data_IF_695423863314
#
_entry.id   IF_695423863314
#
_cell.length_a   1.000
_cell.length_b   1.000
_cell.length_c   1.000
_cell.angle_alpha   90.00
_cell.angle_beta   90.00
_cell.angle_gamma   90.00
#
_symmetry.space_group_name_H-M   'P 1'
#
loop_
_entity.id
_entity.type
_entity.pdbx_description
1 polymer ?
#
# COMPACT_ATOMS: atom_id res chain seq x y z
N UNK A 1 9.20 32.32 13.67
CA UNK A 1 9.32 31.09 14.86
C UNK A 1 10.92 30.60 13.64
N UNK A 2 11.59 30.67 14.83
CA UNK A 2 13.13 30.25 14.21
C UNK A 2 13.07 28.55 15.13
N UNK A 3 13.06 27.75 14.12
CA UNK A 3 14.13 26.22 14.63
C UNK A 3 15.31 26.33 14.99
N UNK A 4 15.56 25.33 15.94
CA UNK A 4 17.35 25.26 16.68
C UNK A 4 17.84 24.49 15.56
N UNK A 5 17.62 24.47 14.07
CA UNK A 5 17.89 23.66 13.26
C UNK A 5 18.00 23.87 12.16
N UNK A 6 18.90 23.34 11.39
CA UNK A 6 18.48 24.39 9.64
C UNK A 6 17.53 23.52 9.39
N UNK A 7 16.56 24.34 8.38
CA UNK A 7 15.37 24.36 7.98
C UNK A 7 15.45 24.70 6.11
N UNK A 8 14.87 24.35 5.28
CA UNK A 8 14.01 25.20 3.82
C UNK A 8 12.72 25.40 3.41
N UNK A 9 12.90 26.40 2.82
CA UNK A 9 11.13 26.17 2.35
C UNK A 9 11.08 25.37 1.09
N UNK A 10 10.24 24.68 0.78
CA UNK A 10 9.83 24.04 -0.35
C UNK A 10 8.91 24.08 -0.80
N UNK A 11 8.14 23.92 -2.18
CA UNK A 11 7.17 23.72 -2.75
C UNK A 11 6.69 22.34 -3.06
N UNK A 12 6.01 21.63 -2.61
CA UNK A 12 5.34 20.56 -2.92
C UNK A 12 3.89 20.45 -3.01
N UNK A 13 3.55 19.85 -4.82
CA UNK A 13 2.29 20.38 -5.06
C UNK A 13 1.69 21.52 -4.85
N UNK A 14 0.59 21.77 -4.22
CA UNK A 14 -0.13 23.26 -3.89
C UNK A 14 0.81 24.07 -2.64
N UNK A 15 1.21 23.09 -1.47
CA UNK A 15 1.92 23.41 -0.08
C UNK A 15 3.35 24.18 -0.34
N UNK A 16 3.01 25.33 0.66
CA UNK A 16 4.31 25.80 0.69
C UNK A 16 4.75 25.30 1.98
N UNK A 17 6.03 24.51 2.58
CA UNK A 17 6.29 23.94 3.28
C UNK A 17 7.67 24.16 4.16
N UNK A 18 8.31 24.76 5.26
CA UNK A 18 9.42 24.37 6.22
C UNK A 18 9.49 23.02 6.51
N UNK A 19 10.61 22.22 5.98
CA UNK A 19 11.18 21.30 6.04
C UNK A 19 12.86 20.95 6.21
N UNK A 20 12.78 19.93 7.05
CA UNK A 20 14.34 19.89 7.62
C UNK A 20 15.12 20.31 6.28
N UNK A 21 16.38 20.85 6.53
CA UNK A 21 17.50 20.86 5.71
C UNK A 21 18.61 19.49 5.31
N UNK A 22 17.82 18.62 5.03
CA UNK A 22 18.28 17.19 5.08
C UNK A 22 19.70 17.23 4.57
N UNK A 23 20.22 17.94 3.78
CA UNK A 23 21.98 18.25 3.10
C UNK A 23 22.94 18.36 4.91
N UNK A 24 22.42 19.26 5.88
CA UNK A 24 22.77 19.47 6.89
C UNK A 24 22.96 18.79 7.37
N UNK A 25 21.97 17.28 7.64
CA UNK A 25 21.73 16.08 8.58
C UNK A 25 23.16 15.08 7.86
N UNK A 26 23.40 15.16 6.89
CA UNK A 26 24.14 13.97 6.01
C UNK A 26 25.73 14.20 6.16
N UNK A 27 26.49 13.29 7.10
CA UNK A 27 27.82 13.05 7.33
C UNK A 27 28.66 12.47 6.16
N UNK A 28 28.09 11.91 5.19
CA UNK A 28 28.76 11.13 4.31
C UNK A 28 27.52 11.32 2.97
N UNK A 29 27.63 10.83 1.85
CA UNK A 29 27.15 11.09 0.76
C UNK A 29 26.13 9.63 0.84
N UNK A 30 26.47 8.88 0.96
CA UNK A 30 25.30 7.52 1.49
C UNK A 30 24.41 7.43 2.63
N UNK A 31 24.32 8.34 3.68
CA UNK A 31 23.51 8.20 4.43
C UNK A 31 22.47 8.95 4.42
N UNK A 32 21.25 7.96 4.83
CA UNK A 32 20.24 8.19 4.62
C UNK A 32 19.19 9.03 5.69
N UNK A 33 19.39 10.19 5.09
CA UNK A 33 19.47 12.11 5.91
C UNK A 33 17.95 11.94 6.83
N UNK A 34 17.17 11.43 5.99
CA UNK A 34 15.35 11.88 6.67
C UNK A 34 15.42 11.02 8.08
N UNK A 35 15.95 10.05 8.54
CA UNK A 35 15.94 9.24 9.58
C UNK A 35 17.18 9.81 10.94
N UNK A 36 17.34 10.75 10.29
CA UNK A 36 19.03 11.72 11.32
C UNK A 36 17.53 13.39 11.29
N UNK A 37 16.74 13.59 10.76
CA UNK A 37 16.89 15.10 11.02
C UNK A 37 15.71 15.35 12.32
N UNK A 38 15.44 16.34 12.87
CA UNK A 38 14.51 16.33 14.25
C UNK A 38 13.18 16.71 13.60
N UNK A 39 12.88 16.37 12.63
CA UNK A 39 11.82 16.51 11.97
C UNK A 39 11.56 15.17 10.93
N UNK A 40 10.70 14.41 10.98
CA UNK A 40 10.77 13.83 9.81
C UNK A 40 10.28 14.60 8.68
N UNK A 41 10.56 14.64 7.40
CA UNK A 41 10.56 14.29 5.53
C UNK A 41 11.36 14.04 4.40
N UNK A 42 10.74 13.49 4.11
CA UNK A 42 11.26 12.28 2.71
C UNK A 42 10.40 13.03 1.40
N UNK A 43 11.60 13.47 0.76
CA UNK A 43 11.05 13.58 -0.82
C UNK A 43 10.98 13.12 -1.65
N UNK A 44 11.74 11.38 -1.55
CA UNK A 44 11.28 10.56 -2.11
C UNK A 44 9.60 10.07 -1.86
N UNK A 45 9.11 9.71 -1.11
CA UNK A 45 7.82 10.14 -0.36
C UNK A 45 6.92 11.36 -1.01
N UNK A 46 7.11 11.78 -2.32
CA UNK A 46 6.13 12.68 -2.83
C UNK A 46 5.41 11.96 -3.99
N UNK A 47 6.00 10.53 -4.45
CA UNK A 47 5.03 10.02 -5.35
C UNK A 47 4.00 9.46 -4.45
N UNK A 48 3.83 8.80 -3.21
CA UNK A 48 3.32 8.60 -2.25
C UNK A 48 2.08 9.24 -2.03
N UNK A 49 2.41 10.68 -1.28
CA UNK A 49 1.66 11.48 -1.31
C UNK A 49 0.92 12.15 -2.36
N UNK A 50 1.48 12.04 -3.66
CA UNK A 50 0.19 12.85 -4.96
C UNK A 50 -0.47 11.49 -5.31
N UNK A 51 -0.38 9.77 -5.34
CA UNK A 51 -1.37 9.03 -5.05
C UNK A 51 -2.20 8.77 -4.09
N UNK A 52 -1.91 9.32 -2.52
CA UNK A 52 -2.74 9.58 -1.24
C UNK A 52 -3.82 10.47 -1.65
N UNK A 53 -3.47 11.67 -2.47
CA UNK A 53 -4.13 12.81 -2.86
C UNK A 53 -5.10 12.66 -3.71
N UNK A 54 -4.57 11.86 -5.06
CA UNK A 54 -5.51 11.17 -5.70
C UNK A 54 -6.63 10.21 -5.26
N UNK A 55 -6.19 8.99 -4.54
CA UNK A 55 -7.20 8.39 -3.57
C UNK A 55 -8.39 8.87 -2.90
N UNK A 56 -7.91 10.01 -2.26
CA UNK A 56 -8.90 10.51 -1.24
C UNK A 56 -9.45 11.42 -1.99
N UNK A 57 -9.07 12.25 -2.78
CA UNK A 57 -10.30 12.99 -4.14
C UNK A 57 -11.14 12.35 -4.47
N UNK A 58 -10.83 10.87 -5.45
CA UNK A 58 -11.25 10.44 -5.73
C UNK A 58 -12.98 9.84 -4.57
N UNK A 59 -12.02 9.02 -3.63
CA UNK A 59 -12.80 8.29 -2.56
C UNK A 59 -14.09 10.15 -2.11
N UNK A 60 -13.33 10.81 -2.28
CA UNK A 60 -14.51 11.84 -1.69
C UNK A 60 -15.63 12.29 -2.85
N UNK A 61 -14.76 12.31 -3.95
CA UNK A 61 -16.32 12.57 -4.94
C UNK A 61 -17.19 11.03 -5.44
N UNK A 62 -16.51 10.25 -5.34
CA UNK A 62 -17.23 8.88 -5.08
C UNK A 62 -18.61 8.89 -4.15
N UNK A 63 -18.13 9.57 -2.36
CA UNK A 63 -19.17 9.70 -1.33
C UNK A 63 -20.16 11.09 -1.46
N UNK A 64 -19.70 11.58 -2.48
CA UNK A 64 -20.49 13.06 -2.90
C UNK A 64 -20.59 13.55 -1.57
N UNK A 65 -19.80 13.78 -0.80
CA UNK A 65 -19.99 15.26 0.36
C UNK A 65 -18.55 15.28 1.13
N UNK A 66 -18.29 16.05 2.13
CA UNK A 66 -17.64 16.67 2.57
C UNK A 66 -16.69 15.57 3.52
N UNK A 67 -15.89 15.71 3.90
CA UNK A 67 -15.43 14.51 4.27
C UNK A 67 -13.89 15.11 5.59
N UNK A 68 -13.73 14.67 6.57
CA UNK A 68 -12.42 14.72 7.63
C UNK A 68 -11.63 13.94 7.52
N UNK A 69 -10.27 14.56 7.28
CA UNK A 69 -9.18 13.73 7.05
C UNK A 69 -8.31 13.57 8.46
N UNK A 70 -7.95 12.51 9.40
CA UNK A 70 -6.81 12.20 10.09
C UNK A 70 -5.37 11.50 9.23
N UNK A 71 -4.65 12.34 10.16
CA UNK A 71 -2.99 11.98 9.51
C UNK A 71 -2.24 12.09 11.02
N UNK A 72 -2.59 10.30 11.51
CA UNK A 72 -2.04 10.50 13.36
C UNK A 72 -0.26 10.38 13.02
N UNK A 73 0.11 10.45 11.93
CA UNK A 73 1.95 10.49 12.50
C UNK A 73 2.34 11.79 11.31
N UNK A 74 1.93 12.84 11.31
CA UNK A 74 1.78 14.02 10.62
C UNK A 74 3.59 14.11 10.08
N UNK A 75 4.51 14.11 10.92
CA UNK A 75 5.85 14.84 10.82
C UNK A 75 5.95 16.13 10.51
N UNK A 76 6.45 16.78 9.73
CA UNK A 76 6.16 18.12 9.22
C UNK A 76 4.67 18.66 8.63
N UNK A 77 3.82 17.57 8.62
CA UNK A 77 2.37 18.19 7.84
C UNK A 77 2.56 17.99 6.82
N UNK A 78 2.99 17.70 6.12
CA UNK A 78 2.81 17.95 4.39
C UNK A 78 1.99 17.06 3.54
N UNK A 79 1.73 16.07 4.19
CA UNK A 79 0.84 15.30 3.24
C UNK A 79 -1.02 15.78 4.09
N UNK A 80 -1.05 16.04 5.16
CA UNK A 80 -2.48 16.31 5.29
C UNK A 80 -2.40 18.09 5.47
N UNK A 81 -1.83 18.92 5.57
CA UNK A 81 -1.52 20.13 4.51
C UNK A 81 -2.18 20.02 2.91
N UNK A 82 -1.46 18.86 1.80
CA UNK A 82 -1.99 18.72 0.91
C UNK A 82 -3.57 18.45 0.90
N UNK A 83 -3.66 18.01 1.72
CA UNK A 83 -5.35 17.66 1.56
C UNK A 83 -6.62 18.30 2.27
N UNK A 84 -5.72 19.48 2.98
CA UNK A 84 -6.31 20.41 2.90
C UNK A 84 -6.78 21.64 1.57
N UNK A 85 -5.24 21.74 0.45
CA UNK A 85 -5.00 22.67 -0.32
C UNK A 85 -5.72 21.91 -1.40
N UNK A 86 -5.13 20.93 -1.65
CA UNK A 86 -5.60 20.26 -2.80
C UNK A 86 -7.16 19.02 -3.25
N UNK A 87 -7.49 18.75 -2.35
CA UNK A 87 -8.89 18.23 -1.91
C UNK A 87 -9.67 19.44 -1.93
N UNK A 88 -11.20 19.19 -3.16
CA UNK A 88 -12.36 19.93 -2.55
C UNK A 88 -13.11 19.34 -2.23
N UNK A 89 -13.86 19.61 -0.91
CA UNK A 89 -14.43 19.14 -0.04
C UNK A 89 -13.95 17.96 0.70
N UNK A 90 -12.38 18.75 1.21
CA UNK A 90 -12.05 18.29 2.58
C UNK A 90 -12.72 19.32 3.42
N UNK A 91 -13.24 18.88 4.76
CA UNK A 91 -13.86 20.08 5.33
C UNK A 91 -12.79 20.32 6.50
N UNK A 92 -12.21 19.54 7.18
CA UNK A 92 -11.69 19.35 8.09
C UNK A 92 -9.91 18.71 8.36
N UNK A 93 -8.87 18.57 8.75
CA UNK A 93 -7.83 17.94 8.49
C UNK A 93 -6.94 17.63 10.29
N UNK A 94 -7.34 16.61 10.98
CA UNK A 94 -6.91 16.51 12.22
C UNK A 94 -5.09 15.72 11.45
N UNK A 95 -4.13 16.96 12.42
CA UNK A 95 -2.86 16.56 12.49
C UNK A 95 -2.16 15.72 13.73
N UNK A 96 -2.02 15.16 14.20
CA UNK A 96 -1.06 14.39 14.83
C UNK A 96 0.57 13.64 14.98
N UNK A 97 1.04 14.23 15.67
CA UNK A 97 2.59 13.85 15.90
C UNK A 97 2.98 14.27 17.23
N UNK A 98 3.52 12.55 17.97
CA UNK A 98 4.05 12.49 19.02
C UNK A 98 5.76 13.29 19.32
N UNK A 99 6.25 14.08 18.29
CA UNK A 99 7.55 14.63 17.99
C UNK A 99 6.91 15.99 18.39
N UNK A 100 7.37 17.44 19.65
CA UNK A 100 6.90 18.01 19.77
C UNK A 100 7.39 19.15 18.80
N UNK A 101 8.64 18.66 18.47
CA UNK A 101 9.37 20.09 17.26
C UNK A 101 8.55 19.49 16.04
N UNK A 102 7.87 18.22 15.61
CA UNK A 102 7.03 17.88 14.43
C UNK A 102 5.80 18.82 14.51
N UNK A 103 5.57 18.82 15.66
CA UNK A 103 4.00 19.26 16.17
C UNK A 103 4.25 21.20 15.95
N UNK A 104 5.28 21.63 16.24
CA UNK A 104 5.50 22.80 16.10
C UNK A 104 5.78 23.18 14.52
N UNK A 105 6.45 22.51 13.68
CA UNK A 105 7.03 22.87 12.66
C UNK A 105 5.78 22.61 11.21
N UNK A 106 4.93 21.24 12.22
CA UNK A 106 3.48 21.14 11.49
C UNK A 106 3.04 22.63 11.39
N UNK A 107 2.84 23.16 12.86
CA UNK A 107 1.34 24.22 13.08
C UNK A 107 2.24 25.48 12.26
N UNK A 108 3.65 25.76 12.39
CA UNK A 108 4.27 26.98 11.41
C UNK A 108 3.84 26.75 9.77
N UNK A 109 3.66 25.59 9.48
CA UNK A 109 3.39 24.88 8.22
C UNK A 109 2.23 25.60 7.75
N UNK A 110 1.01 24.81 8.67
CA UNK A 110 -0.10 25.13 8.43
C UNK A 110 -0.89 26.69 8.85
N UNK A 111 -0.08 27.56 9.68
CA UNK A 111 -0.53 28.95 9.21
C UNK A 111 0.50 29.65 7.93
N UNK A 112 1.53 28.86 7.71
CA UNK A 112 2.03 29.26 6.33
C UNK A 112 0.86 29.07 5.11
N UNK A 113 0.46 27.88 4.83
CA UNK A 113 -0.90 27.88 4.13
C UNK A 113 -1.73 28.72 4.34
N UNK A 114 -2.15 29.28 5.28
CA UNK A 114 -3.72 30.26 5.87
C UNK A 114 -4.28 28.89 6.40
N UNK A 115 -4.15 27.57 6.82
CA UNK A 115 -4.76 26.38 6.69
C UNK A 115 -5.32 26.66 8.69
N UNK A 116 -5.22 27.55 9.58
CA UNK A 116 -5.41 27.27 10.90
C UNK A 116 -7.00 27.63 11.10
N UNK A 117 -8.24 27.22 10.56
CA UNK A 117 -9.16 27.02 10.63
C UNK A 117 -9.99 26.00 10.13
N UNK A 118 -8.92 25.47 9.45
CA UNK A 118 -9.83 23.83 8.98
C UNK A 118 -8.47 22.20 8.89
N UNK A 119 -7.39 23.17 9.95
CA UNK A 119 -6.32 22.16 10.57
C UNK A 119 -6.31 22.25 11.37
N UNK A 120 -6.66 21.00 13.00
CA UNK A 120 -6.17 21.07 14.06
C UNK A 120 -4.87 20.25 13.90
N UNK A 121 -4.43 20.61 14.93
CA UNK A 121 -3.33 19.54 15.41
C UNK A 121 -3.31 19.21 16.70
N UNK A 122 -2.79 18.16 17.28
CA UNK A 122 -2.14 17.56 18.64
C UNK A 122 -0.96 16.99 18.28
N UNK A 123 -0.81 16.88 19.32
CA UNK A 123 0.83 16.35 20.34
C UNK A 123 0.57 15.35 20.79
N UNK A 124 0.37 13.93 20.46
CA UNK A 124 0.00 12.74 21.45
C UNK A 124 0.32 12.06 20.54
N UNK A 125 0.61 10.19 21.65
CA UNK A 125 0.84 9.20 20.84
C UNK A 125 -0.62 9.02 19.80
N UNK A 126 -0.10 8.46 18.62
CA UNK A 126 -1.30 8.42 17.68
C UNK A 126 -2.71 7.10 17.94
N UNK A 127 -2.28 6.75 18.72
CA UNK A 127 -3.07 4.93 19.34
C UNK A 127 -4.19 6.41 19.97
N UNK A 128 -3.70 7.24 21.41
CA UNK A 128 -4.46 7.82 22.66
C UNK A 128 -5.08 9.01 21.13
N UNK A 129 -4.53 9.65 20.50
CA UNK A 129 -5.11 10.39 19.48
C UNK A 129 -6.49 10.04 18.90
N UNK A 130 -5.68 9.01 18.24
CA UNK A 130 -7.20 8.28 17.50
C UNK A 130 -8.60 7.30 18.26
N UNK A 131 -8.06 7.19 19.54
CA UNK A 131 -9.14 6.40 20.39
C UNK A 131 -9.93 7.86 20.63
N UNK A 132 -9.64 9.22 20.81
CA UNK A 132 -10.27 10.27 21.25
C UNK A 132 -11.52 10.55 20.42
N UNK A 133 -11.32 10.60 19.09
CA UNK A 133 -12.46 9.73 17.96
C UNK A 133 -13.04 8.50 17.58
N UNK A 134 -13.36 7.53 18.62
CA UNK A 134 -13.77 6.22 18.27
C UNK A 134 -15.07 6.31 18.51
N UNK A 135 -15.89 7.37 19.39
CA UNK A 135 -16.99 7.51 19.56
C UNK A 135 -18.18 7.62 18.66
N UNK A 136 -18.85 7.75 18.29
CA UNK A 136 -20.33 7.41 17.68
C UNK A 136 -20.51 8.78 16.88
N UNK A 137 -20.38 9.49 15.96
CA UNK A 137 -20.75 11.01 15.51
C UNK A 137 -19.38 11.59 15.56
N UNK A 138 -18.10 11.40 15.68
CA UNK A 138 -17.07 11.86 16.21
C UNK A 138 -15.80 11.53 15.13
N UNK A 139 -16.10 10.07 14.22
CA UNK A 139 -15.44 9.69 13.91
C UNK A 139 -15.13 9.88 12.51
N UNK A 140 -14.10 9.81 12.07
CA UNK A 140 -12.91 10.60 10.43
C UNK A 140 -13.80 9.37 9.58
N UNK A 141 -13.76 10.33 8.59
CA UNK A 141 -14.23 9.94 7.05
C UNK A 141 -13.15 9.21 6.46
N UNK A 142 -11.58 9.68 6.63
CA UNK A 142 -10.31 8.93 6.04
C UNK A 142 -9.24 8.88 7.34
N UNK A 143 -8.74 7.93 7.24
CA UNK A 143 -7.29 7.95 8.02
C UNK A 143 -6.66 6.97 7.53
N UNK A 144 -5.36 7.92 7.53
CA UNK A 144 -4.09 7.79 6.73
C UNK A 144 -2.92 7.20 7.64
N UNK A 145 -2.36 6.23 7.93
CA UNK A 145 -1.31 5.43 8.99
C UNK A 145 -0.03 5.29 7.75
N UNK A 146 0.86 6.09 8.25
CA UNK A 146 2.07 6.09 7.26
C UNK A 146 3.52 6.37 7.76
N UNK A 147 3.47 5.23 9.12
CA UNK A 147 4.35 4.74 10.00
C UNK A 147 5.90 4.81 9.76
N UNK A 148 7.00 5.02 10.23
CA UNK A 148 8.31 4.00 10.31
C UNK A 148 7.92 2.62 10.57
N UNK A 149 8.61 1.91 8.96
CA UNK A 149 8.38 0.28 9.55
C UNK A 149 6.52 -0.35 8.89
N UNK A 150 6.24 -0.63 10.44
CA UNK A 150 4.92 -1.27 10.24
C UNK A 150 4.07 -0.80 10.96
N UNK A 151 2.53 -0.66 10.26
CA UNK A 151 1.50 0.18 10.83
C UNK A 151 0.53 -0.73 11.37
N UNK A 152 1.25 -2.34 11.80
CA UNK A 152 0.05 -2.91 12.53
C UNK A 152 -0.27 -2.35 13.58
N UNK A 153 0.49 -1.71 14.42
CA UNK A 153 0.43 -1.51 15.79
C UNK A 153 -0.52 -0.18 16.23
N UNK A 154 -1.38 0.69 14.81
CA UNK A 154 -2.34 1.05 15.19
C UNK A 154 -3.45 0.94 14.24
N UNK A 155 -3.64 0.15 13.86
CA UNK A 155 -5.30 -0.64 12.92
C UNK A 155 -6.12 -0.75 14.19
N UNK A 156 -5.95 -1.30 15.32
CA UNK A 156 -7.22 -1.31 16.17
C UNK A 156 -7.50 0.09 16.48
N UNK A 157 -6.84 0.97 16.52
CA UNK A 157 -7.52 2.50 16.75
C UNK A 157 -7.66 3.00 15.86
N UNK A 158 -7.30 2.96 14.65
CA UNK A 158 -7.84 3.28 13.53
C UNK A 158 -9.03 2.64 12.86
N UNK A 159 -9.63 1.63 12.77
CA UNK A 159 -10.67 0.96 12.64
C UNK A 159 -11.40 1.17 13.86
N UNK A 160 -11.35 2.20 15.22
CA UNK A 160 -12.53 2.06 15.74
C UNK A 160 -12.78 3.65 15.63
N UNK A 161 -11.55 4.24 15.01
CA UNK A 161 -11.79 6.23 14.64
C UNK A 161 -12.24 5.95 13.35
N UNK A 162 -12.49 5.60 12.71
CA UNK A 162 -12.96 5.30 11.09
C UNK A 162 -14.54 5.29 11.20
N UNK A 163 -15.62 6.09 10.52
CA UNK A 163 -16.82 5.76 10.53
C UNK A 163 -17.12 4.28 9.79
N UNK A 164 -18.43 4.17 9.43
CA UNK A 164 -18.92 3.15 8.41
C UNK A 164 -19.08 3.98 6.57
N UNK A 165 -18.12 3.38 5.79
CA UNK A 165 -17.70 3.31 4.64
C UNK A 165 -17.03 4.59 4.74
N UNK A 166 -16.06 4.66 5.49
CA UNK A 166 -14.93 5.59 5.57
C UNK A 166 -13.64 4.84 5.05
N UNK A 167 -12.40 5.52 4.71
CA UNK A 167 -11.49 5.34 4.04
C UNK A 167 -10.25 4.79 4.87
N UNK A 168 -9.55 3.82 4.76
CA UNK A 168 -8.26 3.50 5.40
C UNK A 168 -7.14 3.66 4.78
N UNK A 169 -6.14 4.19 5.20
CA UNK A 169 -4.73 4.03 3.50
C UNK A 169 -3.71 3.86 4.85
N UNK A 170 -3.05 2.68 4.45
CA UNK A 170 -2.37 2.26 5.04
C UNK A 170 -0.42 1.85 4.67
N UNK A 171 0.52 2.65 5.06
CA UNK A 171 1.84 2.14 4.69
C UNK A 171 2.00 1.42 5.42
N UNK A 172 3.09 0.44 4.65
CA UNK A 172 4.38 -0.25 5.16
C UNK A 172 5.60 -0.17 4.32
N UNK A 173 6.54 -0.15 5.68
CA UNK A 173 8.00 0.20 4.71
C UNK A 173 9.09 -0.85 5.15
N UNK A 174 8.27 -1.42 6.20
CA UNK A 174 9.11 -2.82 6.70
C UNK A 174 9.24 -4.28 5.61
N UNK A 175 9.65 -3.57 4.43
CA UNK A 175 9.88 -4.93 3.55
C UNK A 175 10.64 -6.12 3.79
N UNK A 176 11.60 -6.09 4.48
CA UNK A 176 12.72 -7.26 4.97
C UNK A 176 12.12 -8.50 5.59
N UNK A 177 10.94 -7.87 6.99
CA UNK A 177 9.74 -9.34 7.18
C UNK A 177 8.98 -9.65 6.18
N UNK A 178 8.03 -8.62 5.19
CA UNK A 178 7.26 -9.14 4.85
C UNK A 178 7.62 -10.05 3.41
N UNK A 179 8.67 -9.77 2.82
CA UNK A 179 9.20 -10.14 1.63
C UNK A 179 10.17 -11.47 2.19
N UNK A 180 10.03 -11.79 3.43
CA UNK A 180 10.27 -13.00 4.20
C UNK A 180 12.11 -13.12 3.96
N UNK A 181 12.57 -11.76 4.36
CA UNK A 181 14.07 -11.98 5.37
C UNK A 181 13.61 -12.16 6.23
N UNK A 182 12.75 -11.89 7.04
CA UNK A 182 12.24 -12.00 8.33
C UNK A 182 11.17 -12.42 9.08
N UNK A 183 11.39 -14.12 8.70
CA UNK A 183 9.46 -14.56 8.59
C UNK A 183 9.24 -14.43 9.86
N UNK A 184 9.86 -14.77 10.99
CA UNK A 184 9.76 -14.68 12.57
C UNK A 184 8.97 -13.83 12.46
N UNK A 185 9.17 -12.49 12.60
CA UNK A 185 9.49 -10.92 12.82
C UNK A 185 7.91 -11.02 11.71
N UNK A 186 7.64 -10.87 9.96
CA UNK A 186 6.22 -10.89 9.70
C UNK A 186 4.97 -11.96 10.48
N UNK A 187 5.67 -12.82 11.18
CA UNK A 187 4.52 -13.53 11.84
C UNK A 187 3.87 -12.75 12.89
N UNK A 188 4.63 -12.30 13.72
CA UNK A 188 4.70 -11.66 15.46
C UNK A 188 3.37 -10.10 14.65
N UNK A 189 4.11 -9.77 13.71
CA UNK A 189 4.08 -8.49 13.19
C UNK A 189 2.76 -8.38 12.46
N UNK A 190 2.10 -9.60 11.54
CA UNK A 190 1.17 -9.57 10.47
C UNK A 190 0.03 -10.49 10.45
N UNK A 191 0.56 -11.52 11.16
CA UNK A 191 -0.08 -12.66 11.84
C UNK A 191 0.09 -14.16 10.83
N UNK A 192 0.59 -13.66 9.90
CA UNK A 192 0.93 -14.65 8.61
C UNK A 192 2.63 -14.85 8.22
N UNK A 193 2.83 -15.93 7.89
CA UNK A 193 4.34 -15.93 7.60
C UNK A 193 4.50 -15.82 5.64
N UNK A 194 5.52 -15.17 5.31
CA UNK A 194 5.83 -14.88 4.12
C UNK A 194 6.55 -15.80 3.50
N UNK A 195 7.02 -15.90 1.99
CA UNK A 195 7.64 -16.44 1.65
C UNK A 195 8.75 -15.62 0.70
N UNK A 196 9.90 -16.04 0.37
CA UNK A 196 11.16 -15.40 -0.55
C UNK A 196 11.13 -15.81 -2.06
N UNK A 197 9.63 -15.51 -2.64
CA UNK A 197 9.42 -15.53 -4.10
C UNK A 197 9.84 -14.63 -4.97
N UNK A 198 9.51 -14.52 -6.01
CA UNK A 198 9.66 -13.40 -7.10
C UNK A 198 8.18 -12.39 -6.72
N UNK A 199 7.28 -13.05 -6.09
CA UNK A 199 6.02 -12.23 -6.08
C UNK A 199 6.30 -11.61 -4.77
N UNK A 200 7.43 -12.10 -3.93
CA UNK A 200 6.88 -11.66 -2.23
C UNK A 200 6.22 -10.01 -2.05
N UNK A 201 6.56 -9.20 -2.98
CA UNK A 201 6.05 -7.89 -2.84
C UNK A 201 3.98 -8.00 -2.92
N UNK A 202 3.68 -8.80 -4.00
CA UNK A 202 2.16 -9.20 -3.28
C UNK A 202 2.11 -9.72 -2.23
N UNK A 203 3.26 -10.65 -2.32
CA UNK A 203 3.00 -11.73 -0.58
C UNK A 203 2.68 -10.29 0.85
N UNK A 204 3.44 -9.48 0.30
CA UNK A 204 3.90 -8.11 1.55
C UNK A 204 2.32 -7.68 1.49
N UNK A 205 1.57 -7.20 0.50
CA UNK A 205 0.45 -6.44 0.36
C UNK A 205 -0.91 -7.77 0.95
N UNK A 206 -0.59 -8.78 0.82
CA UNK A 206 -1.88 -9.88 0.62
C UNK A 206 -1.47 -9.97 2.67
N UNK A 207 -0.61 -9.94 3.03
CA UNK A 207 -0.24 -9.91 4.39
C UNK A 207 -0.74 -9.01 5.32
N UNK A 208 -0.26 -7.48 4.73
CA UNK A 208 -1.17 -5.99 5.29
C UNK A 208 -2.43 -6.31 5.35
N UNK A 209 -2.94 -6.58 4.35
CA UNK A 209 -4.07 -6.44 4.03
C UNK A 209 -4.81 -7.76 4.62
N UNK A 210 -4.14 -8.99 4.82
CA UNK A 210 -5.11 -9.83 5.55
C UNK A 210 -4.73 -9.41 7.19
N UNK A 211 -4.04 -8.68 7.70
CA UNK A 211 -3.49 -8.51 8.99
C UNK A 211 -4.77 -7.23 9.68
N UNK A 212 -5.03 -6.61 7.93
CA UNK A 212 -6.21 -5.78 8.29
C UNK A 212 -7.73 -6.37 8.79
N UNK A 213 -7.73 -7.06 7.81
CA UNK A 213 -8.96 -7.94 7.98
C UNK A 213 -9.17 -8.65 9.15
N UNK A 214 -7.99 -9.17 10.23
CA UNK A 214 -8.48 -9.87 11.27
C UNK A 214 -8.15 -9.18 12.33
N UNK A 215 -7.63 -8.17 12.05
CA UNK A 215 -8.07 -6.73 13.13
C UNK A 215 -9.56 -6.24 12.80
N UNK A 216 -9.99 -5.83 11.89
CA UNK A 216 -11.32 -5.60 11.74
C UNK A 216 -12.27 -6.38 12.15
N UNK A 217 -12.16 -7.55 11.75
CA UNK A 217 -13.41 -8.70 11.87
C UNK A 217 -13.28 -8.79 13.52
N UNK A 218 -12.69 -8.51 14.66
CA UNK A 218 -12.60 -8.51 15.79
C UNK A 218 -14.09 -7.02 16.34
N UNK A 219 -14.13 -5.95 15.39
CA UNK A 219 -14.71 -5.57 15.47
C UNK A 219 -16.08 -5.57 14.80
N UNK A 220 -15.99 -6.72 14.30
CA UNK A 220 -17.48 -7.03 13.28
C UNK A 220 -17.39 -6.24 12.26
N UNK A 221 -16.41 -5.90 11.38
CA UNK A 221 -16.08 -4.96 10.34
C UNK A 221 -15.87 -5.45 9.01
N UNK A 222 -16.06 -5.51 7.99
CA UNK A 222 -15.68 -6.05 6.59
C UNK A 222 -14.84 -4.65 5.85
N UNK A 223 -13.71 -5.40 5.30
CA UNK A 223 -12.87 -4.86 4.14
C UNK A 223 -13.17 -4.67 2.68
N UNK A 224 -13.11 -3.90 2.14
CA UNK A 224 -13.48 -3.77 0.80
C UNK A 224 -11.86 -3.09 0.30
N UNK A 225 -10.84 -3.64 -0.09
CA UNK A 225 -9.36 -3.01 -0.69
C UNK A 225 -10.12 -2.35 -2.51
N UNK A 226 -9.58 -1.05 -2.32
CA UNK A 226 -10.15 -0.37 -3.35
C UNK A 226 -8.78 -0.12 -4.39
N UNK A 227 -7.87 0.21 -3.57
CA UNK A 227 -6.36 0.68 -4.51
C UNK A 227 -4.96 0.13 -3.37
N UNK A 228 -4.54 -0.61 -3.89
CA UNK A 228 -2.97 -1.63 -3.49
C UNK A 228 -1.57 -0.92 -4.93
N UNK A 229 -0.48 -1.06 -4.12
CA UNK A 229 0.29 -1.12 -5.11
C UNK A 229 1.64 -0.71 -4.13
N UNK A 230 2.61 -1.25 -5.02
CA UNK A 230 4.08 -1.42 -4.57
C UNK A 230 4.97 -0.46 -5.51
N UNK A 231 5.57 0.53 -4.43
CA UNK A 231 6.43 1.73 -4.86
C UNK A 231 8.08 1.78 -4.36
N UNK A 232 9.02 2.08 -5.25
CA UNK A 232 10.19 1.84 -4.75
C UNK A 232 10.75 1.05 -3.33
N UNK A 233 10.38 1.05 -2.17
CA UNK A 233 10.78 0.52 -0.75
C UNK A 233 9.32 0.36 0.33
N UNK A 234 8.37 0.47 -0.59
CA UNK A 234 6.90 0.74 0.57
C UNK A 234 5.90 -0.08 -0.25
N UNK A 235 5.04 -0.38 0.42
CA UNK A 235 3.54 -0.69 0.02
C UNK A 235 2.58 0.02 0.53
N UNK A 236 1.37 0.10 0.03
CA UNK A 236 0.04 0.71 0.04
C UNK A 236 -1.18 0.44 -0.47
N UNK A 237 -1.89 0.29 1.04
CA UNK A 237 -3.19 -0.37 0.34
C UNK A 237 -4.29 0.92 1.14
N UNK A 238 -5.14 0.99 0.24
CA UNK A 238 -6.43 1.89 0.63
C UNK A 238 -7.59 0.82 0.45
N UNK A 239 -8.44 0.74 1.97
CA UNK A 239 -9.84 0.50 1.90
C UNK A 239 -10.72 0.71 2.34
N UNK A 240 -11.91 0.24 2.00
CA UNK A 240 -13.17 0.89 2.39
C UNK A 240 -13.45 -0.30 3.70
N UNK A 241 -13.80 0.30 4.97
CA UNK A 241 -14.30 -0.10 6.02
C UNK A 241 -15.86 0.01 6.26
N UNK A 242 -16.57 -1.75 6.29
CA UNK A 242 -17.78 -1.29 6.76
C UNK A 242 -18.54 -2.39 7.89
N UNK A 243 -19.45 -1.30 8.50
CA UNK A 243 -19.56 -2.04 9.92
C UNK A 243 -21.05 -3.58 9.60
N UNK A 244 -20.68 -4.08 10.46
CA UNK A 244 -21.74 -5.68 10.22
C UNK A 244 -21.12 -6.65 10.26
N UNK A 245 -21.52 -7.87 11.20
CA UNK A 245 -20.76 -9.25 11.27
C UNK A 245 -20.72 -10.06 9.79
N UNK A 246 -21.62 -9.55 8.92
CA UNK A 246 -21.80 -10.19 8.11
C UNK A 246 -20.97 -9.97 6.74
N UNK A 247 -20.54 -8.71 7.16
CA UNK A 247 -19.77 -8.32 6.01
C UNK A 247 -18.04 -8.45 6.78
N UNK A 248 -17.63 -8.39 7.66
CA UNK A 248 -16.58 -9.11 8.28
C UNK A 248 -16.99 -10.42 7.93
N UNK A 249 -17.63 -11.11 7.84
CA UNK A 249 -17.26 -13.11 7.53
C UNK A 249 -16.83 -13.07 5.91
N UNK A 250 -17.54 -12.07 5.01
CA UNK A 250 -17.33 -11.72 3.65
C UNK A 250 -15.68 -12.07 3.53
N UNK A 251 -15.15 -10.74 4.42
CA UNK A 251 -14.00 -10.27 4.12
C UNK A 251 -13.33 -11.52 4.92
N UNK A 252 -13.42 -12.04 6.22
CA UNK A 252 -12.79 -13.37 6.54
C UNK A 252 -12.63 -14.49 5.36
N UNK A 253 -13.60 -14.75 4.91
CA UNK A 253 -13.60 -15.94 3.92
C UNK A 253 -13.01 -15.36 2.62
N UNK A 254 -12.09 -14.90 2.71
CA UNK A 254 -11.15 -14.52 1.35
C UNK A 254 -9.99 -14.97 1.97
N UNK A 255 -9.83 -14.84 3.21
CA UNK A 255 -8.34 -15.33 3.66
C UNK A 255 -7.83 -16.53 3.59
N UNK A 256 -6.62 -17.04 3.28
CA UNK A 256 -5.90 -18.54 3.08
C UNK A 256 -4.69 -18.46 2.78
N UNK A 257 -4.16 -19.26 1.75
CA UNK A 257 -2.36 -19.71 1.39
C UNK A 257 -2.42 -19.39 0.09
N UNK A 258 -1.07 -18.81 0.16
CA UNK A 258 -0.57 -19.43 -1.58
C UNK A 258 0.25 -20.51 -0.90
N UNK A 259 0.02 -21.76 -1.98
CA UNK A 259 1.29 -22.89 -2.07
C UNK A 259 2.04 -22.44 -2.98
N UNK A 260 3.47 -22.26 -2.88
CA UNK A 260 4.61 -22.18 -3.90
C UNK A 260 5.48 -23.65 -3.86
N UNK A 261 5.60 -24.52 -4.84
CA UNK A 261 5.97 -25.06 -5.76
C UNK A 261 7.52 -24.93 -6.03
N UNK A 262 9.24 -24.49 -5.14
CA UNK A 262 10.35 -24.08 -5.68
C UNK A 262 10.85 -24.81 -6.81
N UNK A 263 10.66 -25.70 -6.82
CA UNK A 263 11.40 -26.44 -7.95
C UNK A 263 10.67 -26.24 -9.62
N UNK A 264 9.17 -26.39 -9.46
CA UNK A 264 8.79 -26.34 -10.51
C UNK A 264 8.18 -24.58 -11.14
N UNK A 265 7.84 -23.77 -10.10
CA UNK A 265 7.18 -22.45 -10.08
C UNK A 265 5.59 -22.63 -9.77
N UNK A 266 5.18 -23.88 -9.61
CA UNK A 266 4.00 -24.40 -9.36
C UNK A 266 3.06 -23.35 -8.28
N UNK A 267 1.88 -22.98 -8.61
CA UNK A 267 1.47 -22.20 -7.60
C UNK A 267 0.07 -22.94 -7.69
N UNK A 268 -0.49 -22.66 -5.54
CA UNK A 268 -1.77 -23.11 -5.49
C UNK A 268 -2.23 -21.92 -4.63
N UNK A 269 -3.92 -21.75 -4.60
CA UNK A 269 -4.62 -20.86 -3.74
C UNK A 269 -5.63 -21.42 -2.96
N UNK A 270 -5.02 -22.08 -1.69
CA UNK A 270 -5.93 -22.40 -0.55
C UNK A 270 -6.72 -21.88 0.55
N UNK A 271 -8.22 -21.68 0.01
CA UNK A 271 -8.76 -20.47 0.94
C UNK A 271 -9.50 -21.26 1.83
N UNK A 272 -9.46 -20.36 3.62
CA UNK A 272 -9.11 -20.52 4.49
C UNK A 272 -8.48 -20.21 5.41
N UNK A 273 -8.51 -20.52 6.87
CA UNK A 273 -7.26 -20.05 7.90
C UNK A 273 -7.07 -21.28 8.59
N UNK A 274 -7.58 -22.38 8.47
CA UNK A 274 -6.73 -23.62 8.58
C UNK A 274 -6.26 -24.63 7.23
N UNK A 275 -4.91 -24.49 7.53
CA UNK A 275 -3.99 -25.07 7.21
C UNK A 275 -3.49 -26.29 7.48
N UNK A 276 -3.94 -27.58 6.11
CA UNK A 276 -3.52 -29.11 6.74
C UNK A 276 -2.07 -29.20 5.61
N UNK A 277 -0.93 -28.99 5.87
CA UNK A 277 0.12 -28.85 4.75
C UNK A 277 1.04 -30.18 4.82
N UNK A 278 0.31 -31.15 4.21
CA UNK A 278 1.01 -32.36 3.64
C UNK A 278 0.76 -32.74 2.03
N UNK A 279 1.39 -31.35 1.17
CA UNK A 279 0.53 -31.56 0.04
C UNK A 279 2.09 -31.07 -0.83
N UNK A 280 2.42 -32.56 -1.59
CA UNK A 280 3.20 -32.74 -2.75
C UNK A 280 3.01 -31.55 -3.43
N UNK A 281 3.50 -30.84 -4.68
CA UNK A 281 3.40 -30.27 -5.99
C UNK A 281 2.96 -31.83 -6.66
N UNK A 282 1.87 -31.46 -7.64
CA UNK A 282 1.18 -32.51 -8.56
C UNK A 282 1.81 -32.34 -9.72
N UNK A 283 2.58 -31.53 -9.95
CA UNK A 283 3.34 -31.73 -10.87
C UNK A 283 5.17 -32.20 -11.44
N UNK A 284 5.58 -32.36 -10.09
CA UNK A 284 6.77 -32.28 -9.78
C UNK A 284 7.06 -33.33 -8.80
N UNK A 285 6.22 -33.75 -7.90
CA UNK A 285 6.33 -34.26 -6.60
C UNK A 285 7.13 -33.41 -5.20
N UNK A 286 7.82 -32.39 -5.91
CA UNK A 286 8.59 -31.68 -4.36
C UNK A 286 7.10 -30.72 -3.68
N UNK A 287 7.72 -30.80 -2.19
CA UNK A 287 6.77 -30.10 -1.35
C UNK A 287 6.26 -28.65 -1.89
N UNK A 288 4.99 -28.66 -1.27
CA UNK A 288 5.02 -26.89 -1.55
C UNK A 288 5.60 -26.37 0.30
N UNK A 289 5.91 -24.81 -0.22
CA UNK A 289 5.59 -23.97 0.49
C UNK A 289 4.43 -23.36 0.45
N UNK A 290 4.16 -22.37 2.23
CA UNK A 290 2.85 -21.70 1.99
C UNK A 290 3.31 -19.97 2.39
N UNK A 291 3.06 -19.29 1.98
CA UNK A 291 2.53 -18.34 2.33
C UNK A 291 1.10 -18.17 3.03
N UNK A 292 0.86 -17.42 3.95
CA UNK A 292 0.08 -16.92 4.96
C UNK A 292 -0.20 -17.69 6.25
N UNK A 293 -1.80 -17.24 7.08
CA UNK A 293 -2.78 -17.00 5.93
C UNK A 293 -2.51 -15.28 5.67
N UNK A 294 -2.89 -14.90 4.61
CA UNK A 294 -3.27 -14.15 3.75
C UNK A 294 -4.63 -13.38 3.25
N UNK A 295 -4.53 -12.24 2.73
CA UNK A 295 -5.67 -11.88 1.95
C UNK A 295 -5.79 -12.75 0.31
N UNK A 296 -6.69 -13.39 -0.35
CA UNK A 296 -6.95 -14.07 -1.39
C UNK A 296 -7.82 -13.29 -2.51
N UNK A 297 -8.34 -12.20 -1.93
CA UNK A 297 -9.02 -11.27 -2.60
C UNK A 297 -8.33 -10.42 -3.27
N UNK A 298 -9.10 -9.25 -4.71
CA UNK A 298 -8.89 -8.46 -4.97
C UNK A 298 -8.04 -7.59 -4.32
N UNK A 299 -6.61 -7.33 -5.15
CA UNK A 299 -5.63 -5.82 -4.53
C UNK A 299 -6.33 -4.92 -5.28
N UNK A 300 -6.91 -4.21 -6.44
CA UNK A 300 -7.78 -3.35 -6.59
C UNK A 300 -8.96 -3.21 -7.31
N UNK A 301 -9.66 -2.01 -7.14
CA UNK A 301 -11.29 -2.21 -7.85
C UNK A 301 -10.77 -1.61 -8.59
N UNK A 302 -12.02 -2.26 -9.69
CA UNK A 302 -11.26 -1.68 -10.91
C UNK A 302 -11.83 -0.48 -11.13
N UNK A 303 -13.62 -0.43 -10.66
CA UNK A 303 -14.42 0.81 -10.92
C UNK A 303 -13.99 1.86 -10.20
N UNK A 304 -13.07 2.13 -9.04
CA UNK A 304 -11.95 2.64 -8.32
C UNK A 304 -10.50 3.36 -9.03
N UNK A 305 -10.21 2.34 -9.51
CA UNK A 305 -8.92 2.57 -10.46
C UNK A 305 -9.31 3.58 -11.57
N UNK A 306 -10.53 3.08 -12.56
CA UNK A 306 -11.07 4.04 -13.52
C UNK A 306 -11.16 5.30 -13.26
N UNK A 307 -11.92 5.67 -12.08
CA UNK A 307 -12.13 6.82 -11.51
C UNK A 307 -10.48 7.41 -10.75
N UNK A 308 -9.63 7.45 -10.39
CA UNK A 308 -8.44 7.34 -10.03
C UNK A 308 -8.18 7.99 -11.34
N UNK A 309 -8.13 7.15 -12.35
CA UNK A 309 -7.41 8.37 -13.92
C UNK A 309 -8.06 9.27 -14.46
N UNK A 310 -9.15 8.93 -14.60
CA UNK A 310 -10.25 10.36 -14.75
C UNK A 310 -10.07 11.13 -14.15
N UNK A 311 -9.75 11.26 -12.41
CA UNK A 311 -9.53 12.29 -11.44
C UNK A 311 -8.27 13.03 -11.94
N UNK A 312 -7.37 12.22 -12.95
CA UNK A 312 -5.69 12.39 -12.68
C UNK A 312 -5.64 13.27 -14.06
N UNK A 313 -6.99 13.00 -14.97
CA UNK A 313 -6.80 13.64 -16.34
C UNK A 313 -7.54 14.94 -16.41
N UNK A 314 -8.41 15.11 -15.41
CA UNK A 314 -8.73 16.33 -15.04
C UNK A 314 -8.47 17.32 -14.61
N UNK A 315 -7.40 17.19 -13.25
CA UNK A 315 -6.71 18.19 -12.53
C UNK A 315 -5.74 18.41 -13.29
N UNK A 316 -5.03 18.00 -14.29
CA UNK A 316 -3.71 18.32 -14.68
C UNK A 316 -2.69 18.38 -14.15
N UNK A 317 -2.97 17.42 -12.69
CA UNK A 317 -1.67 16.64 -12.42
C UNK A 317 -1.31 16.13 -13.61
N UNK A 318 -0.26 16.70 -14.32
CA UNK A 318 0.36 16.57 -15.07
C UNK A 318 0.43 14.75 -14.63
N UNK A 319 0.22 14.15 -15.51
CA UNK A 319 0.64 12.41 -14.55
C UNK A 319 1.98 12.61 -14.73
N UNK A 320 2.87 12.28 -13.77
CA UNK A 320 4.41 12.49 -13.48
C UNK A 320 4.13 10.72 -14.47
N UNK A 321 4.90 10.26 -15.30
CA UNK A 321 4.23 9.23 -16.26
C UNK A 321 4.11 8.15 -15.38
N UNK A 322 5.07 8.05 -14.39
CA UNK A 322 4.77 7.19 -13.55
C UNK A 322 3.45 7.31 -12.58
N UNK A 323 2.85 7.75 -12.14
CA UNK A 323 1.33 7.76 -11.52
C UNK A 323 0.24 7.16 -12.70
N UNK A 324 0.91 7.59 -13.65
CA UNK A 324 -0.08 7.16 -15.21
C UNK A 324 -0.38 5.68 -15.29
N UNK A 325 1.01 5.85 -15.44
CA UNK A 325 1.52 3.90 -15.69
C UNK A 325 1.01 3.26 -14.72
N UNK A 326 1.32 3.52 -13.32
CA UNK A 326 0.56 2.50 -12.43
C UNK A 326 -0.32 2.93 -12.37
N UNK A 327 -1.64 3.64 -12.36
CA UNK A 327 -2.75 3.37 -12.48
C UNK A 327 -3.05 2.79 -13.69
N UNK A 328 -2.66 2.82 -14.75
CA UNK A 328 -3.35 2.27 -16.14
C UNK A 328 -2.96 0.71 -15.73
N UNK A 329 -1.31 0.49 -15.19
CA UNK A 329 -1.47 -1.03 -14.65
C UNK A 329 -2.39 -2.26 -13.84
N UNK A 330 -2.32 -0.90 -12.84
CA UNK A 330 -3.02 -1.71 -11.74
C UNK A 330 -4.50 -1.98 -12.43
N UNK A 331 -5.16 -0.59 -12.97
CA UNK A 331 -6.37 -0.84 -13.45
C UNK A 331 -6.54 -2.67 -14.26
N UNK A 332 -5.61 -2.68 -15.21
CA UNK A 332 -5.32 -3.57 -16.84
C UNK A 332 -5.38 -4.89 -15.96
N UNK A 333 -4.67 -4.65 -14.34
CA UNK A 333 -4.24 -6.49 -13.54
C UNK A 333 -5.47 -6.36 -12.63
N UNK A 334 -5.87 -5.49 -12.26
CA UNK A 334 -6.99 -5.57 -11.07
C UNK A 334 -7.69 -6.73 -11.16
N UNK A 335 -8.17 -7.37 -12.89
CA UNK A 335 -9.04 -9.35 -13.03
C UNK A 335 -8.02 -10.05 -13.05
N UNK A 336 -6.96 -9.87 -12.84
CA UNK A 336 -5.86 -10.82 -12.79
C UNK A 336 -5.56 -11.87 -11.68
N UNK A 337 -5.07 -13.39 -12.48
CA UNK A 337 -5.05 -13.89 -10.94
C UNK A 337 -4.17 -13.65 -9.90
N UNK A 338 -4.15 -14.11 -8.49
CA UNK A 338 -3.18 -13.83 -7.46
C UNK A 338 -1.65 -14.22 -8.32
N UNK A 339 -0.97 -13.91 -7.55
CA UNK A 339 0.73 -14.02 -7.86
C UNK A 339 0.81 -13.29 -9.65
N UNK A 340 2.42 -13.40 -9.73
CA UNK A 340 2.33 -13.18 -10.90
C UNK A 340 4.54 -13.74 -11.32
N UNK A 341 4.51 -14.36 -12.96
CA UNK A 341 6.26 -14.30 -12.63
C UNK A 341 6.64 -13.60 -13.43
N UNK A 342 7.80 -14.04 -12.96
CA UNK A 342 9.40 -13.13 -13.42
C UNK A 342 9.81 -13.82 -14.73
N UNK A 343 10.27 -13.38 -15.69
CA UNK A 343 10.92 -13.84 -16.92
C UNK A 343 12.06 -14.40 -16.63
N UNK A 344 13.16 -13.26 -16.08
CA UNK A 344 14.41 -13.25 -15.56
C UNK A 344 14.47 -14.61 -14.22
N UNK A 345 13.78 -14.47 -13.65
CA UNK A 345 14.04 -15.44 -12.43
C UNK A 345 13.58 -17.14 -12.82
N UNK A 346 12.91 -17.14 -14.17
CA UNK A 346 12.44 -18.34 -14.68
C UNK A 346 13.96 -18.43 -15.54
N UNK A 347 14.24 -17.87 -16.33
CA UNK A 347 15.55 -18.08 -16.83
C UNK A 347 16.55 -18.23 -16.25
N UNK A 348 16.90 -17.52 -15.05
CA UNK A 348 18.36 -17.81 -14.32
C UNK A 348 18.23 -18.78 -13.53
N UNK A 349 17.10 -19.77 -13.20
CA UNK A 349 16.75 -20.79 -12.88
C UNK A 349 16.93 -22.18 -13.97
N UNK A 350 16.62 -21.91 -15.34
CA UNK A 350 17.09 -22.38 -16.32
C UNK A 350 18.03 -22.94 -16.73
N UNK A 351 19.00 -21.53 -16.81
CA UNK A 351 20.50 -21.11 -17.28
C UNK A 351 20.23 -20.58 -18.63
N UNK A 352 18.89 -19.79 -19.28
CA UNK A 352 18.62 -19.69 -20.60
C UNK A 352 18.93 -18.13 -20.31
N UNK A 353 18.97 -17.64 -21.79
CA UNK A 353 19.12 -15.87 -21.84
C UNK A 353 17.44 -15.19 -21.27
N UNK A 354 17.06 -14.29 -21.52
CA UNK A 354 15.94 -13.51 -21.13
C UNK A 354 15.00 -13.23 -22.30
N UNK A 355 14.18 -13.62 -22.93
CA UNK A 355 13.67 -13.28 -23.52
C UNK A 355 12.63 -11.76 -23.90
N UNK A 356 12.54 -11.01 -25.01
CA UNK A 356 11.33 -9.66 -24.56
C UNK A 356 10.12 -10.30 -24.09
N UNK A 357 9.51 -9.23 -22.93
CA UNK A 357 8.23 -9.65 -22.34
C UNK A 357 7.34 -9.57 -23.04
N UNK A 358 7.19 -8.59 -24.13
CA UNK A 358 6.03 -8.64 -25.33
C UNK A 358 5.72 -9.96 -25.79
N UNK A 359 7.56 -10.48 -25.84
CA UNK A 359 7.28 -12.09 -26.81
C UNK A 359 6.57 -12.84 -26.25
N UNK A 360 6.92 -13.05 -25.06
CA UNK A 360 6.30 -14.07 -23.93
C UNK A 360 4.76 -14.13 -23.96
N UNK A 361 4.33 -12.46 -23.25
CA UNK A 361 3.10 -12.22 -23.43
C UNK A 361 2.42 -12.63 -25.02
N UNK A 362 2.83 -12.72 -25.94
CA UNK A 362 2.49 -13.01 -27.29
C UNK A 362 2.07 -14.33 -27.38
N UNK A 363 3.25 -15.25 -27.02
CA UNK A 363 3.39 -16.41 -27.23
C UNK A 363 1.78 -17.59 -25.96
N UNK A 364 2.16 -16.76 -25.13
CA UNK A 364 1.33 -17.30 -24.10
C UNK A 364 -0.37 -16.64 -24.45
N UNK A 365 -0.61 -15.92 -25.03
CA UNK A 365 -1.42 -15.39 -25.35
C UNK A 365 -2.14 -16.16 -27.05
N UNK A 366 -1.33 -16.44 -27.81
CA UNK A 366 -1.49 -17.52 -29.35
C UNK A 366 -2.24 -18.66 -28.64
N UNK A 367 -1.42 -19.37 -27.57
CA UNK A 367 -2.03 -20.10 -26.64
C UNK A 367 -3.40 -20.27 -26.09
N UNK A 368 -3.89 -18.78 -26.32
CA UNK A 368 -5.24 -19.15 -25.83
C UNK A 368 -5.34 -18.21 -23.94
N UNK A 369 -4.25 -17.97 -23.58
CA UNK A 369 -4.68 -17.53 -22.31
C UNK A 369 -3.96 -16.50 -22.16
N UNK A 370 -5.02 -15.86 -21.06
CA UNK A 370 -4.99 -13.96 -20.57
C UNK A 370 -3.96 -13.45 -19.85
N UNK A 371 -2.61 -12.63 -20.52
CA UNK A 371 -1.67 -12.20 -19.98
C UNK A 371 -1.90 -10.70 -19.88
N UNK A 372 -1.25 -10.49 -18.27
CA UNK A 372 -1.67 -9.01 -18.18
C UNK A 372 0.35 -8.23 -17.44
N UNK A 373 0.91 -7.53 -17.72
CA UNK A 373 1.88 -7.17 -17.19
C UNK A 373 1.49 -6.88 -16.25
N UNK A 374 2.29 -6.20 -14.19
CA UNK A 374 2.33 -6.36 -13.35
C UNK A 374 2.90 -4.60 -12.88
N UNK A 375 2.33 -4.13 -11.88
CA UNK A 375 2.87 -2.87 -11.36
C UNK A 375 4.13 -3.54 -10.62
N UNK A 376 4.43 -4.78 -10.10
CA UNK A 376 4.99 -5.06 -9.19
C UNK A 376 6.37 -5.38 -9.64
N UNK A 377 6.51 -5.64 -10.98
CA UNK A 377 7.92 -6.30 -11.83
C UNK A 377 7.66 -5.74 -12.96
N UNK A 378 8.57 -4.91 -13.84
CA UNK A 378 8.95 -4.84 -14.83
C UNK A 378 9.25 -6.05 -15.81
N UNK A 379 9.49 -7.00 -15.32
CA UNK A 379 9.72 -7.97 -16.03
C UNK A 379 8.85 -9.36 -15.63
N UNK A 380 7.44 -8.94 -15.20
CA UNK A 380 6.36 -9.52 -14.44
C UNK A 380 5.50 -9.90 -15.47
N UNK A 381 4.60 -11.22 -15.04
CA UNK A 381 3.66 -11.54 -15.94
C UNK A 381 2.55 -11.65 -14.94
N UNK A 382 1.33 -11.74 -14.84
CA UNK A 382 0.49 -12.24 -14.46
C UNK A 382 -0.56 -13.27 -15.71
N UNK A 383 -0.81 -14.30 -15.52
CA UNK A 383 -1.41 -14.98 -16.52
C UNK A 383 -2.19 -16.38 -15.62
N UNK A 384 -3.38 -17.04 -16.64
CA UNK A 384 -4.35 -17.88 -15.64
C UNK A 384 -3.68 -19.08 -16.96
N UNK A 385 -2.48 -19.21 -17.41
CA UNK A 385 -1.56 -20.13 -17.63
C UNK A 385 -0.96 -21.10 -16.58
N UNK A 386 -0.73 -22.09 -16.58
CA UNK A 386 -0.31 -23.26 -15.21
C UNK A 386 1.15 -22.95 -15.83
N UNK A 387 2.04 -23.00 -14.26
CA UNK A 387 3.39 -22.24 -14.56
C UNK A 387 4.88 -23.33 -15.93
N UNK A 388 3.91 -24.86 -15.47
CA UNK A 388 4.37 -25.50 -16.82
C UNK A 388 4.57 -24.53 -17.84
N UNK A 389 3.35 -24.01 -18.60
CA UNK A 389 3.01 -23.70 -19.91
C UNK A 389 4.06 -22.65 -20.27
N UNK A 390 3.58 -21.79 -18.83
CA UNK A 390 5.01 -20.27 -19.15
C UNK A 390 6.34 -20.48 -19.31
N UNK A 391 6.42 -21.80 -18.32
CA UNK A 391 7.70 -22.42 -19.03
C UNK A 391 8.39 -22.88 -19.93
N UNK A 392 7.58 -23.58 -20.55
CA UNK A 392 7.44 -24.48 -21.68
C UNK A 392 8.22 -22.82 -22.69
N UNK A 393 6.57 -21.76 -22.98
CA UNK A 393 6.46 -20.72 -23.79
C UNK A 393 8.06 -20.17 -23.66
N UNK A 394 8.90 -19.62 -22.22
CA UNK A 394 10.02 -19.14 -22.47
C UNK A 394 11.15 -19.90 -23.04
N UNK A 395 11.07 -21.12 -22.57
CA UNK A 395 11.86 -21.50 -23.64
C UNK A 395 12.19 -22.08 -25.34
N UNK A 396 10.73 -21.71 -25.47
CA UNK A 396 11.00 -22.08 -26.93
C UNK A 396 10.89 -20.22 -27.79
N UNK A 397 11.42 -19.57 -26.76
CA UNK A 397 11.46 -18.07 -27.45
C UNK A 397 13.45 -17.82 -27.08
N UNK A 398 13.53 -18.94 -26.32
CA UNK A 398 14.96 -18.33 -25.69
C UNK A 398 15.97 -19.71 -26.58
#
# INVERSE_FOLDING_TARGET
>A
MSFDFPFKIIKEGAATLAVPDLEAFKKAPWEYAPSKAPVFYNPVMRLNRDIAILAIRTFQRMIKREISVAEPLAGCGVRGIRFAVEIDGVRHVYLNDINPVAHEMAAYNVETNGLSERVSLANEDANLFMNRYAAPRKRFDCIDIDPFGSPVRFLDSAIRALRDGGLLALTATDMAPLCGVHPKAALRKYGGLPLRTEYCHEIAVRLLIGALVMAAAKHEIGVKVLFSHKSDHYIRVYAQLFHGAKKADVSVSKMGYILHCFNCFNRQIFPGIALSLNEKCGECGFPFKAAGPLWLGRLADKDFCEQMEKEAVLNRERLNGQIGKILSLIKEESTAPATYFVIDKICDKLGLPSPPLEKVMKELAKEGFKVWPTHFNSRGIRTDAPAKIVVESIRRLT
#
